data_IF_792776314910
#
_entry.id   IF_792776314910
#
_cell.length_a   1.000
_cell.length_b   1.000
_cell.length_c   1.000
_cell.angle_alpha   90.00
_cell.angle_beta   90.00
_cell.angle_gamma   90.00
#
_symmetry.space_group_name_H-M   'P 1'
#
loop_
_entity.id
_entity.type
_entity.pdbx_description
1 polymer ?
#
# COMPACT_ATOMS: atom_id res chain seq x y z
N UNK A 1 29.41 -40.84 -76.59
CA UNK A 1 28.06 -39.82 -76.27
C UNK A 1 27.05 -40.52 -75.31
N UNK A 2 27.26 -39.52 -74.24
CA UNK A 2 26.50 -40.13 -73.17
C UNK A 2 25.20 -39.65 -72.91
N UNK A 3 24.30 -40.46 -73.14
CA UNK A 3 22.80 -39.99 -72.86
C UNK A 3 22.43 -40.45 -71.94
N UNK A 4 21.70 -39.38 -70.99
CA UNK A 4 21.62 -39.13 -69.91
C UNK A 4 20.26 -40.49 -69.19
N UNK A 5 20.06 -40.63 -68.42
CA UNK A 5 19.21 -41.49 -67.51
C UNK A 5 18.42 -40.74 -66.87
N UNK A 6 17.05 -40.12 -67.01
CA UNK A 6 16.30 -39.47 -66.21
C UNK A 6 14.91 -40.53 -65.38
N UNK A 7 15.61 -41.06 -63.90
CA UNK A 7 14.51 -41.66 -62.96
C UNK A 7 13.63 -40.36 -62.44
N UNK A 8 11.91 -40.51 -62.64
CA UNK A 8 11.01 -39.71 -62.78
C UNK A 8 10.37 -40.58 -61.23
N UNK A 9 10.70 -39.22 -60.25
CA UNK A 9 9.98 -39.38 -58.92
C UNK A 9 8.75 -38.74 -58.89
N UNK A 10 7.37 -40.15 -58.94
CA UNK A 10 6.33 -39.61 -58.76
C UNK A 10 6.32 -39.09 -57.18
N UNK A 11 6.27 -38.03 -57.26
CA UNK A 11 5.73 -37.18 -55.37
C UNK A 11 4.66 -37.29 -55.53
N UNK A 12 3.47 -37.66 -54.23
CA UNK A 12 2.60 -38.29 -54.07
C UNK A 12 2.17 -37.15 -52.70
N UNK A 13 1.84 -35.74 -53.07
CA UNK A 13 1.41 -34.80 -52.64
C UNK A 13 -0.01 -34.81 -51.85
N UNK A 14 0.41 -35.57 -50.54
CA UNK A 14 -0.74 -35.63 -50.13
C UNK A 14 -1.30 -34.09 -48.66
N UNK A 15 -1.89 -33.39 -49.43
CA UNK A 15 -2.44 -32.40 -48.99
C UNK A 15 -3.42 -32.38 -47.39
N UNK A 16 -2.43 -32.48 -46.71
CA UNK A 16 -3.21 -32.10 -45.53
C UNK A 16 -3.72 -30.70 -44.87
N UNK A 17 -4.84 -30.98 -45.63
CA UNK A 17 -5.77 -29.65 -44.14
C UNK A 17 -5.49 -30.09 -42.89
N UNK A 18 -4.20 -29.01 -42.38
CA UNK A 18 -4.24 -28.58 -41.08
C UNK A 18 -5.24 -27.72 -41.09
N UNK A 19 -6.35 -27.92 -40.27
CA UNK A 19 -7.16 -26.82 -39.25
C UNK A 19 -6.73 -26.60 -38.09
N UNK A 20 -5.75 -25.62 -38.34
CA UNK A 20 -5.20 -24.67 -37.51
C UNK A 20 -6.24 -24.17 -36.35
N UNK A 21 -6.60 -24.96 -35.54
CA UNK A 21 -7.27 -24.38 -34.46
C UNK A 21 -6.72 -22.81 -33.95
N UNK A 22 -7.83 -22.15 -34.00
CA UNK A 22 -7.17 -20.75 -33.62
C UNK A 22 -6.56 -21.19 -31.97
N UNK A 23 -5.61 -20.70 -31.93
CA UNK A 23 -4.84 -20.12 -30.97
C UNK A 23 -5.94 -19.09 -29.96
N UNK A 24 -6.31 -19.82 -28.35
CA UNK A 24 -6.90 -18.67 -27.72
C UNK A 24 -5.88 -17.77 -27.73
N UNK A 25 -6.66 -16.84 -28.34
CA UNK A 25 -5.83 -15.32 -27.89
C UNK A 25 -6.09 -15.10 -26.85
N UNK A 26 -4.86 -15.08 -26.03
CA UNK A 26 -5.36 -14.37 -24.92
C UNK A 26 -5.94 -13.40 -24.53
N UNK A 27 -7.59 -12.50 -24.19
CA UNK A 27 -8.02 -11.63 -24.77
C UNK A 27 -7.35 -10.73 -23.87
N UNK A 28 -7.00 -9.47 -23.74
CA UNK A 28 -5.97 -8.47 -22.79
C UNK A 28 -7.50 -7.72 -22.01
N UNK A 29 -8.25 -8.61 -21.87
CA UNK A 29 -8.83 -8.85 -20.24
C UNK A 29 -9.27 -8.71 -18.64
N UNK A 30 -7.36 -8.56 -19.04
CA UNK A 30 -6.68 -8.20 -17.47
C UNK A 30 -6.35 -7.42 -17.35
N UNK A 31 -6.73 -6.28 -16.12
CA UNK A 31 -7.82 -6.62 -15.07
C UNK A 31 -9.13 -5.20 -15.51
N UNK A 32 -10.42 -5.72 -15.68
CA UNK A 32 -11.44 -4.70 -15.33
C UNK A 32 -11.38 -5.12 -13.58
N UNK A 33 -11.24 -4.08 -13.12
CA UNK A 33 -10.72 -4.51 -11.27
C UNK A 33 -12.33 -4.33 -11.15
N UNK A 34 -12.83 -4.53 -9.77
CA UNK A 34 -14.22 -4.74 -9.55
C UNK A 34 -15.10 -3.06 -9.54
N UNK A 35 -16.46 -3.76 -10.17
CA UNK A 35 -17.46 -2.67 -10.10
C UNK A 35 -17.90 -1.69 -9.27
N UNK A 36 -18.02 -0.77 -9.61
CA UNK A 36 -18.93 0.44 -8.63
C UNK A 36 -19.83 -0.24 -7.79
N UNK A 37 -20.68 -1.08 -8.30
CA UNK A 37 -21.94 -1.73 -7.22
C UNK A 37 -21.16 -2.81 -6.34
N UNK A 38 -19.59 -3.60 -6.33
CA UNK A 38 -19.49 -4.22 -5.86
C UNK A 38 -18.33 -3.67 -4.40
N UNK A 39 -18.14 -2.75 -5.09
CA UNK A 39 -17.06 -2.12 -4.01
C UNK A 39 -18.07 -1.13 -2.87
N UNK A 40 -18.94 -0.34 -3.57
CA UNK A 40 -20.38 0.04 -2.89
C UNK A 40 -21.16 -1.09 -2.29
N UNK A 41 -21.01 -2.14 -2.35
CA UNK A 41 -21.94 -3.17 -1.62
C UNK A 41 -20.75 -3.64 -0.40
N UNK A 42 -19.53 -3.69 -0.25
CA UNK A 42 -18.32 -4.39 0.02
C UNK A 42 -18.07 -2.83 1.25
N UNK A 43 -18.07 -1.73 0.74
CA UNK A 43 -18.27 -0.20 2.05
C UNK A 43 -19.05 -0.10 2.55
N UNK A 44 -20.17 -0.32 2.03
CA UNK A 44 -21.71 0.15 2.81
C UNK A 44 -22.08 0.20 4.05
N UNK A 45 -21.32 -0.81 4.61
CA UNK A 45 -21.17 -1.37 6.18
C UNK A 45 -20.09 -0.73 6.97
N UNK A 46 -20.17 -0.12 8.41
CA UNK A 46 -18.76 -0.17 8.96
C UNK A 46 -18.49 -0.60 9.64
N UNK A 47 -17.87 -1.92 10.05
CA UNK A 47 -17.20 -2.80 10.61
C UNK A 47 -16.95 -2.67 11.85
N UNK A 48 -16.25 -1.61 11.35
CA UNK A 48 -15.49 -0.78 12.64
C UNK A 48 -15.10 0.66 12.69
N UNK A 49 -15.78 1.50 13.12
CA UNK A 49 -15.46 2.96 12.67
C UNK A 49 -14.21 3.17 13.73
N UNK A 50 -13.29 3.60 13.04
CA UNK A 50 -11.63 4.34 13.10
C UNK A 50 -11.65 5.42 14.16
N UNK A 51 -12.69 6.57 13.09
CA UNK A 51 -12.71 7.69 14.11
C UNK A 51 -13.61 7.82 15.42
N UNK A 52 -12.79 8.61 16.58
CA UNK A 52 -13.33 9.02 17.53
C UNK A 52 -14.44 9.82 17.55
N UNK A 53 -14.78 10.27 15.79
CA UNK A 53 -16.22 11.45 15.84
C UNK A 53 -16.28 11.11 14.47
N UNK A 54 -17.14 12.15 14.07
CA UNK A 54 -17.63 12.44 12.70
C UNK A 54 -17.34 13.77 11.92
N UNK A 55 -17.10 13.57 10.68
CA UNK A 55 -16.75 14.95 10.09
C UNK A 55 -17.86 15.58 8.99
N UNK A 56 -17.87 16.53 8.89
CA UNK A 56 -18.41 17.15 7.78
C UNK A 56 -18.24 17.01 6.55
N UNK A 57 -19.10 17.50 5.68
CA UNK A 57 -18.90 17.68 4.29
C UNK A 57 -18.27 18.52 4.04
N UNK A 58 -19.05 19.88 4.54
CA UNK A 58 -18.70 21.26 4.08
C UNK A 58 -18.10 21.91 5.49
N UNK A 59 -18.00 22.75 5.45
CA UNK A 59 -17.28 24.14 6.33
C UNK A 59 -18.85 24.32 7.13
N UNK A 60 -18.85 24.17 8.35
CA UNK A 60 -19.95 24.51 8.95
C UNK A 60 -21.32 23.89 9.04
N UNK A 61 -20.84 22.85 8.46
CA UNK A 61 -22.05 21.29 8.29
C UNK A 61 -22.26 20.16 9.16
N UNK A 62 -23.34 19.56 9.68
CA UNK A 62 -23.20 18.49 10.44
C UNK A 62 -22.28 17.78 10.27
N UNK A 63 -21.65 17.11 11.76
CA UNK A 63 -21.07 16.03 11.70
C UNK A 63 -21.60 14.87 11.30
N UNK A 64 -21.45 14.46 10.38
CA UNK A 64 -22.15 12.93 9.59
C UNK A 64 -21.73 11.86 9.79
N UNK A 65 -20.48 12.08 8.44
CA UNK A 65 -19.83 10.98 8.01
C UNK A 65 -18.28 10.55 9.30
N UNK A 66 -18.61 8.88 9.61
CA UNK A 66 -17.69 8.03 10.14
C UNK A 66 -16.07 7.70 9.24
N UNK A 67 -15.43 7.75 9.71
CA UNK A 67 -14.45 6.92 9.43
C UNK A 67 -14.26 5.51 9.43
N UNK A 68 -14.26 4.92 8.51
CA UNK A 68 -15.25 3.06 8.71
C UNK A 68 -13.81 2.36 8.55
N UNK A 69 -13.40 1.36 8.86
CA UNK A 69 -12.72 -0.08 8.65
C UNK A 69 -13.69 -1.55 8.17
N UNK A 70 -13.23 -1.96 7.00
CA UNK A 70 -14.56 -3.04 6.35
C UNK A 70 -13.08 -4.07 6.25
N UNK A 71 -12.78 -5.21 6.70
CA UNK A 71 -11.29 -6.24 6.26
C UNK A 71 -10.28 -5.50 6.30
N UNK A 72 -9.78 -4.80 5.62
CA UNK A 72 -8.14 -4.47 5.59
C UNK A 72 -8.56 -2.96 5.46
N UNK A 73 -9.33 -2.44 4.65
CA UNK A 73 -10.08 -1.48 3.92
C UNK A 73 -10.39 -0.13 4.60
N UNK A 74 -10.05 0.49 4.60
CA UNK A 74 -10.62 2.39 5.48
C UNK A 74 -11.57 2.63 4.46
N UNK A 75 -12.55 3.42 4.78
CA UNK A 75 -13.42 3.64 4.28
C UNK A 75 -14.87 4.89 4.35
N UNK A 76 -15.58 5.82 3.76
CA UNK A 76 -16.25 6.73 4.39
C UNK A 76 -17.06 6.60 2.65
N UNK A 77 -18.04 7.72 3.13
CA UNK A 77 -19.08 8.01 1.92
C UNK A 77 -19.32 9.21 2.56
N UNK A 78 -18.75 9.81 1.36
CA UNK A 78 -19.22 11.82 1.52
C UNK A 78 -19.16 12.59 -0.27
N UNK A 79 -19.60 13.75 0.46
CA UNK A 79 -19.55 14.79 -1.19
C UNK A 79 -17.99 14.57 -2.08
N UNK A 80 -18.00 15.10 -2.57
CA UNK A 80 -16.73 15.54 -3.33
C UNK A 80 -16.81 16.92 -3.79
N UNK A 81 -15.38 17.55 -3.27
CA UNK A 81 -15.09 18.45 -3.38
C UNK A 81 -13.72 18.84 -4.12
N UNK A 82 -13.65 19.52 -5.10
CA UNK A 82 -12.56 19.43 -5.58
C UNK A 82 -11.28 20.31 -5.49
N UNK A 83 -10.33 19.48 -5.17
CA UNK A 83 -9.20 20.01 -4.11
C UNK A 83 -8.37 20.48 -5.29
N UNK A 84 -7.73 21.86 -5.43
CA UNK A 84 -6.89 22.23 -7.09
C UNK A 84 -5.68 22.87 -6.07
N UNK A 85 -5.37 21.80 -5.12
CA UNK A 85 -3.59 22.66 -4.39
C UNK A 85 -2.39 21.82 -4.75
N UNK A 86 -1.67 22.55 -4.78
CA UNK A 86 -0.11 22.34 -5.12
C UNK A 86 0.42 22.84 -6.77
N UNK A 87 0.65 22.48 -7.67
CA UNK A 87 1.23 22.85 -9.46
C UNK A 87 0.28 24.04 -9.67
N UNK A 88 0.37 24.91 -10.26
CA UNK A 88 0.01 25.95 -10.49
C UNK A 88 0.01 25.17 -12.05
N UNK A 89 -1.14 25.09 -12.85
CA UNK A 89 -1.90 25.21 -14.03
C UNK A 89 -2.71 26.09 -14.36
N UNK A 90 -3.15 25.87 -15.48
CA UNK A 90 -4.23 26.70 -16.35
C UNK A 90 -5.91 26.25 -15.78
N UNK A 91 -5.54 24.81 -15.33
CA UNK A 91 -6.98 24.61 -14.36
C UNK A 91 -6.94 25.08 -12.90
N UNK A 92 -6.16 24.88 -12.58
CA UNK A 92 -5.60 24.84 -10.79
C UNK A 92 -4.76 26.32 -10.23
N UNK A 93 -5.05 27.33 -10.50
CA UNK A 93 -4.83 28.44 -9.58
C UNK A 93 -5.42 29.44 -8.91
N UNK A 94 -4.84 30.36 -8.03
CA UNK A 94 -5.39 31.47 -7.23
C UNK A 94 -6.11 31.96 -8.26
N UNK A 95 -6.73 32.29 -9.40
CA UNK A 95 -7.47 33.26 -10.13
C UNK A 95 -9.09 32.03 -10.22
N UNK A 96 -8.29 30.43 -10.13
CA UNK A 96 -9.21 29.47 -11.00
C UNK A 96 -10.50 29.39 -9.43
N UNK A 97 -9.17 28.78 -8.46
CA UNK A 97 -9.61 28.16 -6.65
C UNK A 97 -9.35 29.48 -5.95
N UNK A 98 -10.67 30.00 -5.51
CA UNK A 98 -10.67 30.75 -4.12
C UNK A 98 -9.37 30.30 -2.81
N UNK A 99 -9.21 28.94 -2.83
CA UNK A 99 -9.14 28.23 -1.88
C UNK A 99 -7.34 27.84 -2.10
N UNK A 100 -7.02 28.03 -3.46
CA UNK A 100 -5.84 27.72 -3.75
C UNK A 100 -4.49 27.93 -3.08
N UNK A 101 -3.65 27.00 -2.82
CA UNK A 101 -2.36 26.81 -2.24
C UNK A 101 -1.51 26.29 -3.11
N UNK A 102 -0.46 26.60 -3.07
CA UNK A 102 0.86 26.48 -4.20
C UNK A 102 1.53 25.18 -3.81
N UNK A 103 1.25 24.25 -2.66
CA UNK A 103 1.86 23.01 -2.54
C UNK A 103 0.66 22.00 -1.29
N UNK A 104 1.20 20.84 -2.07
CA UNK A 104 0.80 19.53 -1.40
C UNK A 104 1.31 19.19 -0.11
N UNK A 105 0.65 18.64 0.75
CA UNK A 105 0.96 17.47 1.99
C UNK A 105 1.94 16.56 1.59
N UNK A 106 2.03 16.00 0.22
CA UNK A 106 3.11 15.23 -0.30
C UNK A 106 3.35 15.79 -1.23
N UNK A 107 5.45 15.64 -1.80
CA UNK A 107 5.62 16.06 -3.33
C UNK A 107 5.81 14.96 -3.87
N UNK A 108 6.06 15.23 -5.50
CA UNK A 108 6.69 13.85 -6.10
C UNK A 108 7.87 13.58 -6.04
N UNK A 109 8.38 12.77 -6.72
CA UNK A 109 9.77 12.10 -6.32
C UNK A 109 10.88 13.01 -7.21
N UNK A 110 10.17 14.52 -7.52
CA UNK A 110 11.10 15.46 -8.08
C UNK A 110 11.17 17.03 -7.10
N UNK A 111 10.26 16.63 -6.29
CA UNK A 111 10.46 17.39 -5.09
C UNK A 111 9.10 18.91 -4.98
N UNK A 112 9.28 18.64 -6.11
CA UNK A 112 7.51 19.80 -6.50
C UNK A 112 6.54 19.25 -6.00
N UNK A 113 5.39 20.21 -5.27
CA UNK A 113 4.42 19.63 -4.86
C UNK A 113 3.10 18.77 -6.49
N UNK A 114 2.04 18.10 -6.02
CA UNK A 114 1.29 17.50 -6.40
C UNK A 114 0.88 18.24 -7.73
N UNK A 115 0.46 17.18 -9.23
CA UNK A 115 -0.42 18.25 -9.84
C UNK A 115 -1.60 17.58 -9.53
N UNK A 116 -2.46 18.98 -9.25
CA UNK A 116 -4.23 18.35 -8.96
C UNK A 116 -4.31 18.15 -10.52
N UNK A 117 -4.41 18.98 -11.39
CA UNK A 117 -4.74 18.73 -12.75
C UNK A 117 -4.52 17.63 -13.94
N UNK A 118 -3.19 17.06 -13.04
CA UNK A 118 -2.66 15.92 -13.92
C UNK A 118 -2.95 14.31 -13.13
N UNK A 119 -2.77 14.87 -11.60
CA UNK A 119 -2.97 13.53 -10.65
C UNK A 119 -3.91 13.36 -10.61
N UNK A 120 -4.64 12.09 -10.35
CA UNK A 120 -6.03 11.67 -9.21
C UNK A 120 -5.33 11.90 -8.23
N UNK A 121 -6.11 12.73 -7.01
CA UNK A 121 -5.02 12.46 -5.69
C UNK A 121 -6.83 12.20 -5.07
N UNK A 122 -7.31 11.66 -3.71
CA UNK A 122 -8.17 12.15 -2.72
C UNK A 122 -7.13 13.18 -1.40
N UNK A 123 -8.05 13.80 -0.87
CA UNK A 123 -7.49 14.82 0.25
C UNK A 123 -7.80 13.52 1.81
N UNK A 124 -7.30 13.94 2.27
CA UNK A 124 -7.36 13.20 4.17
C UNK A 124 -7.61 14.44 5.15
N UNK A 125 -8.27 13.90 5.91
CA UNK A 125 -8.77 15.39 6.95
C UNK A 125 -6.99 15.11 8.03
N UNK A 126 -6.31 16.58 8.35
CA UNK A 126 -5.24 17.07 8.79
C UNK A 126 -5.81 15.61 10.70
N UNK A 127 -4.12 14.81 11.08
CA UNK A 127 -4.50 13.98 11.89
C UNK A 127 -4.67 14.96 12.94
N UNK A 128 -5.88 14.32 13.98
CA UNK A 128 -6.53 14.93 15.07
C UNK A 128 -6.86 13.90 16.29
N UNK A 129 -7.35 14.53 17.19
CA UNK A 129 -8.32 13.41 18.19
C UNK A 129 -9.73 12.78 17.25
N UNK A 130 -10.35 13.11 16.12
CA UNK A 130 -11.40 13.06 15.25
C UNK A 130 -10.91 11.61 15.06
N UNK A 131 -9.54 11.57 14.29
CA UNK A 131 -8.90 10.37 13.95
C UNK A 131 -7.14 10.94 13.33
N UNK A 132 -6.35 9.86 13.41
CA UNK A 132 -5.03 10.05 12.86
C UNK A 132 -4.69 8.54 11.70
N UNK A 133 -5.05 9.17 10.67
CA UNK A 133 -4.84 8.16 9.58
C UNK A 133 -3.61 7.51 9.39
N UNK A 134 -2.62 7.87 10.03
CA UNK A 134 -1.23 6.87 10.30
C UNK A 134 -1.34 5.98 10.93
N UNK A 135 -2.36 6.20 12.30
CA UNK A 135 -2.45 4.61 13.14
C UNK A 135 -3.02 3.57 12.05
N UNK A 136 -3.56 3.91 11.16
CA UNK A 136 -4.50 2.91 10.42
C UNK A 136 -3.54 2.42 9.22
N UNK A 137 -2.22 2.67 8.89
CA UNK A 137 -1.41 2.82 8.34
C UNK A 137 -1.42 3.39 6.53
N UNK A 138 -2.36 4.37 6.77
CA UNK A 138 -2.44 5.42 5.53
C UNK A 138 -1.30 6.62 5.54
N UNK A 139 -0.50 6.90 5.02
CA UNK A 139 0.39 8.03 4.11
C UNK A 139 0.12 8.47 2.87
N UNK A 140 1.17 9.46 2.39
CA UNK A 140 1.12 9.45 1.06
C UNK A 140 1.32 8.49 0.12
N UNK A 141 0.97 8.89 -1.35
CA UNK A 141 0.54 7.35 -2.28
C UNK A 141 0.35 6.27 -1.76
N UNK A 142 -0.68 6.46 -0.33
CA UNK A 142 -1.45 5.17 -0.27
C UNK A 142 -2.80 5.09 -1.20
N UNK A 143 -2.65 4.33 -2.00
CA UNK A 143 -4.21 4.32 -3.48
C UNK A 143 -5.32 4.15 -2.33
N UNK A 144 -6.52 4.41 -3.27
CA UNK A 144 -7.91 4.50 -3.29
C UNK A 144 -8.34 4.21 -3.92
N UNK A 145 -9.03 3.19 -4.07
CA UNK A 145 -10.49 3.46 -4.95
C UNK A 145 -11.33 4.53 -4.47
N UNK A 146 -12.12 5.18 -5.27
CA UNK A 146 -12.95 6.57 -5.39
C UNK A 146 -14.12 5.70 -6.33
N UNK A 147 -15.30 5.84 -6.01
CA UNK A 147 -16.49 5.18 -6.59
C UNK A 147 -18.07 6.66 -6.49
N UNK A 148 -18.17 7.08 -7.67
CA UNK A 148 -19.29 7.69 -8.22
C UNK A 148 -20.07 7.13 -8.77
N UNK A 149 -21.33 7.03 -8.97
CA UNK A 149 -22.70 6.31 -9.75
C UNK A 149 -21.74 4.87 -10.08
N UNK A 150 -21.89 4.86 -11.14
CA UNK A 150 -21.36 3.24 -11.97
C UNK A 150 -19.47 3.32 -12.33
N UNK A 151 -18.55 4.45 -11.87
CA UNK A 151 -17.54 4.70 -12.19
C UNK A 151 -16.67 4.57 -10.63
N UNK A 152 -15.42 3.86 -11.37
CA UNK A 152 -14.12 3.90 -10.08
C UNK A 152 -13.04 4.58 -11.02
N UNK A 153 -12.33 5.04 -10.35
CA UNK A 153 -10.90 5.75 -10.20
C UNK A 153 -9.75 5.55 -9.27
N UNK A 154 -8.90 5.27 -9.70
CA UNK A 154 -7.90 4.77 -8.63
C UNK A 154 -7.05 6.06 -8.59
N UNK A 155 -6.55 6.24 -7.20
CA UNK A 155 -6.62 7.99 -6.52
C UNK A 155 -4.91 7.23 -5.69
N UNK A 156 -4.80 7.99 -5.42
CA UNK A 156 -3.41 8.24 -4.37
C UNK A 156 -4.20 9.25 -3.35
N UNK A 157 -3.57 9.33 -2.16
CA UNK A 157 -3.61 9.81 -0.89
C UNK A 157 -2.36 10.90 -1.10
N UNK A 158 -2.76 12.11 -1.41
CA UNK A 158 -2.17 13.01 -1.93
C UNK A 158 -2.02 14.56 -1.22
N UNK A 159 -3.28 14.59 -0.47
CA UNK A 159 -3.05 15.87 0.61
C UNK A 159 -3.81 15.78 1.62
N UNK A 160 -3.57 16.72 2.90
CA UNK A 160 -4.32 17.04 3.71
C UNK A 160 -5.27 18.06 4.07
N UNK A 161 -6.37 18.02 4.24
CA UNK A 161 -7.71 19.00 4.76
C UNK A 161 -7.67 19.66 6.03
N UNK A 162 -8.81 20.31 6.58
CA UNK A 162 -8.93 20.65 7.36
C UNK A 162 -9.39 19.78 8.42
N UNK A 163 -9.32 19.50 9.10
CA UNK A 163 -9.09 18.51 11.19
C UNK A 163 -10.74 18.15 10.90
N UNK A 164 -11.56 18.77 10.02
CA UNK A 164 -12.86 18.80 10.86
C UNK A 164 -14.17 18.17 9.61
N UNK A 165 -13.32 18.52 8.16
CA UNK A 165 -13.83 18.17 7.15
C UNK A 165 -13.50 16.79 6.05
N UNK A 166 -14.34 16.32 5.16
CA UNK A 166 -14.08 15.81 5.02
C UNK A 166 -14.58 15.25 3.48
N UNK A 167 -13.73 14.47 2.24
CA UNK A 167 -14.75 14.37 0.84
C UNK A 167 -13.83 15.15 -0.13
N UNK A 168 -12.99 15.86 -0.41
CA UNK A 168 -12.24 16.39 -1.16
C UNK A 168 -11.49 15.37 -2.06
N UNK A 169 -11.40 16.03 -3.10
CA UNK A 169 -10.30 15.06 -4.59
C UNK A 169 -9.78 15.96 -5.41
N UNK A 170 -8.33 15.59 -6.08
CA UNK A 170 -8.40 16.50 -7.41
C UNK A 170 -9.11 17.11 -8.74
N UNK A 171 -8.59 18.01 -8.89
CA UNK A 171 -9.30 17.87 -10.20
C UNK A 171 -9.60 17.09 -11.43
N UNK A 172 -8.06 16.17 -11.33
CA UNK A 172 -8.24 15.15 -12.23
C UNK A 172 -8.99 14.02 -12.00
N UNK A 173 -9.54 13.99 -10.52
CA UNK A 173 -9.93 12.85 -10.07
C UNK A 173 -11.93 12.99 -10.30
N UNK A 174 -11.87 14.41 -10.29
CA UNK A 174 -13.18 14.91 -10.86
C UNK A 174 -13.59 14.46 -12.23
N UNK A 175 -12.56 14.83 -12.89
CA UNK A 175 -12.81 14.67 -14.49
C UNK A 175 -12.85 13.38 -14.52
N UNK A 176 -11.80 12.01 -14.33
CA UNK A 176 -12.35 10.72 -14.10
C UNK A 176 -13.74 10.02 -13.52
N UNK A 177 -14.31 10.73 -12.61
CA UNK A 177 -15.25 10.36 -12.42
C UNK A 177 -16.78 11.24 -13.12
N UNK A 178 -16.28 11.67 -13.82
CA UNK A 178 -17.53 12.84 -14.69
C UNK A 178 -18.20 13.51 -14.07
N UNK A 179 -17.41 13.81 -12.56
CA UNK A 179 -17.78 15.12 -11.19
C UNK A 179 -17.63 16.48 -12.01
N UNK A 180 -18.24 17.73 -12.32
CA UNK A 180 -17.82 18.84 -12.03
C UNK A 180 -16.34 19.22 -11.84
N UNK A 181 -15.41 19.47 -12.81
CA UNK A 181 -14.31 19.69 -12.44
C UNK A 181 -13.68 21.02 -11.75
N UNK A 182 -14.45 21.58 -12.30
CA UNK A 182 -14.48 23.42 -11.85
C UNK A 182 -14.14 23.53 -10.59
N UNK A 183 -12.93 23.96 -10.30
CA UNK A 183 -12.39 24.39 -9.01
C UNK A 183 -13.49 25.13 -8.20
N UNK A 184 -14.18 25.79 -8.87
CA UNK A 184 -14.60 27.29 -7.90
C UNK A 184 -16.53 26.88 -7.88
N UNK A 185 -16.39 25.98 -8.74
CA UNK A 185 -18.04 25.57 -8.60
C UNK A 185 -18.51 24.72 -9.05
N UNK A 186 -17.62 23.26 -8.81
CA UNK A 186 -17.57 21.85 -8.92
C UNK A 186 -17.84 20.99 -8.21
N UNK A 187 -17.55 19.76 -7.91
CA UNK A 187 -17.68 18.84 -7.27
C UNK A 187 -19.03 18.06 -7.39
N UNK A 188 -19.75 17.60 -6.12
CA UNK A 188 -21.35 17.11 -5.84
C UNK A 188 -21.28 17.76 -4.76
N UNK A 189 -22.40 17.56 -4.31
CA UNK A 189 -23.35 17.75 -2.84
C UNK A 189 -23.74 16.04 -2.62
N UNK A 190 -23.14 15.99 -1.11
CA UNK A 190 -24.38 14.43 -0.24
C UNK A 190 -23.65 13.56 0.08
N UNK A 191 -23.75 12.32 0.38
CA UNK A 191 -23.13 11.47 0.82
C UNK A 191 -23.27 10.32 -0.22
N UNK A 192 -22.63 10.70 -1.44
CA UNK A 192 -22.38 10.12 -2.91
C UNK A 192 -21.48 9.34 -3.74
N UNK A 193 -20.08 9.70 -3.11
CA UNK A 193 -18.68 9.54 -2.97
C UNK A 193 -18.44 8.82 -2.30
N UNK A 194 -18.10 7.26 -2.67
CA UNK A 194 -17.31 6.35 -1.54
C UNK A 194 -15.76 6.58 -2.07
N UNK A 195 -15.01 6.67 -0.82
CA UNK A 195 -13.54 6.63 -0.72
C UNK A 195 -13.30 5.30 -0.03
N UNK A 196 -12.41 4.67 -0.44
CA UNK A 196 -12.17 3.09 -0.21
C UNK A 196 -10.25 2.97 -0.33
N UNK A 197 -9.86 3.28 0.69
CA UNK A 197 -8.56 3.25 0.70
C UNK A 197 -7.83 1.96 1.21
N UNK A 198 -6.66 1.17 0.66
CA UNK A 198 -5.94 0.67 0.91
C UNK A 198 -4.54 0.43 1.50
N UNK A 199 -4.79 0.67 2.97
CA UNK A 199 -3.02 1.01 4.01
C UNK A 199 -2.40 -0.32 3.64
N UNK A 200 -1.07 0.48 3.14
CA UNK A 200 -0.04 -0.74 3.40
C UNK A 200 0.54 -0.32 1.94
N UNK A 201 -0.97 -0.17 0.73
CA UNK A 201 -0.61 -0.22 -0.59
C UNK A 201 -0.12 1.01 -1.28
N UNK A 202 0.77 1.38 -1.66
CA UNK A 202 1.42 3.02 -2.15
C UNK A 202 1.56 2.57 -3.57
N UNK A 203 1.64 3.99 -4.16
CA UNK A 203 2.22 4.00 -5.59
C UNK A 203 3.74 4.58 -5.28
N UNK A 204 3.97 4.06 -6.24
CA UNK A 204 5.68 4.12 -6.24
C UNK A 204 6.23 4.56 -7.93
N UNK A 205 6.59 5.84 -7.89
CA UNK A 205 6.72 7.10 -7.21
C UNK A 205 5.26 7.88 -7.03
N UNK A 206 4.43 8.50 -6.08
CA UNK A 206 3.51 8.87 -5.56
C UNK A 206 2.49 9.33 -6.95
N UNK A 207 3.67 9.96 -8.31
CA UNK A 207 2.68 10.70 -9.22
C UNK A 207 2.48 9.47 -10.66
N UNK A 208 2.73 8.43 -10.57
CA UNK A 208 2.49 6.64 -11.54
C UNK A 208 1.12 6.77 -10.82
N UNK A 209 0.45 7.18 -11.85
CA UNK A 209 -1.00 6.64 -12.12
C UNK A 209 -0.91 5.19 -12.55
N UNK A 210 -0.03 4.81 -13.83
CA UNK A 210 -0.50 3.53 -14.01
C UNK A 210 0.18 2.45 -12.75
N UNK A 211 0.70 2.94 -11.90
CA UNK A 211 1.46 2.02 -10.59
C UNK A 211 0.17 2.08 -9.55
N UNK A 212 -0.19 3.64 -9.74
CA UNK A 212 -1.99 3.30 -8.90
C UNK A 212 -3.10 2.62 -9.03
N UNK A 213 -3.45 2.47 -10.30
CA UNK A 213 -4.54 1.62 -11.25
C UNK A 213 -4.07 0.69 -11.06
N UNK A 214 -3.19 -0.25 -11.44
CA UNK A 214 -2.82 -1.31 -11.17
C UNK A 214 -2.73 -2.08 -10.00
N UNK A 215 -1.72 -1.58 -8.96
CA UNK A 215 -1.85 -2.13 -7.63
C UNK A 215 -3.78 -1.90 -6.77
N UNK A 216 -4.41 -0.80 -7.08
CA UNK A 216 -5.57 -0.35 -6.93
C UNK A 216 -6.54 -2.04 -7.52
N UNK A 217 -6.76 -2.12 -8.40
CA UNK A 217 -7.37 -3.04 -9.06
C UNK A 217 -7.17 -4.30 -8.41
N UNK A 218 -5.73 -4.72 -8.19
CA UNK A 218 -5.79 -5.97 -7.57
C UNK A 218 -6.02 -5.69 -5.92
N UNK A 219 -6.06 -4.77 -5.06
CA UNK A 219 -6.34 -3.87 -3.80
C UNK A 219 -8.09 -4.23 -3.75
N UNK A 220 -8.44 -2.92 -4.57
CA UNK A 220 -10.10 -3.76 -4.70
C UNK A 220 -10.57 -4.66 -4.62
N UNK A 221 -9.92 -5.89 -5.74
CA UNK A 221 -10.68 -7.11 -6.10
C UNK A 221 -10.27 -7.79 -4.70
N UNK A 222 -9.20 -8.03 -3.90
CA UNK A 222 -9.50 -8.67 -2.75
C UNK A 222 -10.47 -8.16 -1.42
N UNK A 223 -10.25 -6.17 -1.48
CA UNK A 223 -11.74 -6.41 -0.83
C UNK A 223 -12.47 -6.86 -1.04
N UNK A 224 -13.53 -6.35 -1.98
CA UNK A 224 -14.34 -7.04 -2.33
C UNK A 224 -14.64 -8.63 -2.32
N UNK A 225 -13.66 -9.33 -2.82
CA UNK A 225 -13.50 -10.69 -2.41
C UNK A 225 -13.25 -11.48 -0.74
N UNK A 226 -12.91 -10.58 0.28
CA UNK A 226 -12.74 -10.55 1.16
C UNK A 226 -11.38 -11.16 1.99
N UNK A 227 -10.19 -11.14 0.61
CA UNK A 227 -9.21 -11.94 0.47
C UNK A 227 -8.01 -11.20 1.69
N UNK A 228 -7.08 -11.65 2.36
CA UNK A 228 -6.20 -10.86 3.34
C UNK A 228 -5.00 -10.71 2.63
N UNK A 229 -4.30 -9.84 2.02
CA UNK A 229 -3.12 -9.66 1.12
C UNK A 229 -1.98 -9.56 1.72
N UNK A 230 -0.34 -10.03 1.55
CA UNK A 230 0.57 -9.12 2.69
C UNK A 230 0.85 -7.89 2.56
N UNK A 231 -0.03 -7.59 1.14
CA UNK A 231 0.07 -5.37 1.02
C UNK A 231 -0.49 -5.06 1.93
N UNK A 232 -1.94 -5.64 2.40
CA UNK A 232 -2.65 -4.75 3.32
C UNK A 232 -2.49 -5.77 4.49
N UNK A 233 -1.38 -6.46 5.49
CA UNK A 233 -1.26 -7.38 6.28
C UNK A 233 -0.02 -6.02 6.86
N UNK A 234 -0.89 -5.74 8.46
CA UNK A 234 0.09 -4.76 9.54
C UNK A 234 1.39 -5.83 9.74
N UNK A 235 2.50 -5.08 9.76
CA UNK A 235 3.63 -5.55 10.29
C UNK A 235 4.13 -4.33 11.38
N UNK A 236 3.43 -3.34 11.66
CA UNK A 236 3.70 -2.57 13.10
C UNK A 236 2.91 -2.96 13.93
N UNK A 237 3.06 -3.70 14.73
CA UNK A 237 2.58 -4.39 15.64
C UNK A 237 3.73 -4.11 16.99
N UNK A 238 2.67 -3.64 18.06
CA UNK A 238 3.59 -3.38 19.24
C UNK A 238 4.43 -3.69 19.98
N UNK A 239 4.41 -4.95 19.79
CA UNK A 239 5.51 -6.11 20.40
C UNK A 239 5.46 -7.86 19.06
N UNK A 240 6.47 -8.01 19.36
CA UNK A 240 6.58 -8.92 18.66
C UNK A 240 6.28 -10.42 18.96
N UNK A 241 5.27 -11.31 19.24
CA UNK A 241 4.70 -12.26 20.15
C UNK A 241 5.29 -14.24 19.90
N UNK A 242 6.06 -14.63 20.68
CA UNK A 242 6.37 -15.86 20.02
C UNK A 242 5.08 -16.30 19.00
N UNK A 243 5.74 -16.65 18.35
CA UNK A 243 4.76 -17.74 17.15
C UNK A 243 5.20 -19.71 16.92
N UNK A 244 4.18 -19.77 17.02
CA UNK A 244 4.42 -21.68 16.91
C UNK A 244 3.43 -22.49 16.39
N UNK A 245 3.20 -23.54 15.47
CA UNK A 245 2.16 -24.68 15.20
C UNK A 245 1.28 -24.14 16.04
N UNK A 246 0.06 -24.14 15.35
CA UNK A 246 -1.30 -23.84 16.27
C UNK A 246 -1.40 -22.36 16.58
N UNK A 247 -0.71 -21.43 16.19
CA UNK A 247 -0.54 -19.72 16.44
C UNK A 247 -1.80 -19.59 15.37
N UNK A 248 -2.68 -18.47 15.75
CA UNK A 248 -3.43 -17.77 15.15
C UNK A 248 -3.49 -16.40 14.61
N UNK A 249 -3.93 -15.49 14.02
CA UNK A 249 -4.32 -14.07 13.89
C UNK A 249 -3.27 -13.13 13.19
N UNK A 250 -3.45 -11.95 14.05
CA UNK A 250 -2.25 -11.41 12.18
C UNK A 250 -1.08 -11.36 12.40
N UNK A 251 -0.22 -11.66 13.99
CA UNK A 251 1.53 -11.95 13.82
C UNK A 251 1.59 -12.87 12.97
N UNK A 252 1.15 -14.43 12.76
CA UNK A 252 1.30 -14.74 12.27
C UNK A 252 0.76 -14.34 10.38
N UNK A 253 -0.38 -14.11 10.08
CA UNK A 253 -0.42 -13.07 8.76
C UNK A 253 0.94 -12.42 8.46
N UNK A 254 1.42 -11.17 9.13
CA UNK A 254 2.97 -10.28 9.25
C UNK A 254 4.37 -11.58 8.92
N UNK A 255 4.00 -12.82 10.05
CA UNK A 255 5.02 -14.02 9.10
C UNK A 255 5.00 -14.40 8.34
N UNK A 256 3.69 -15.07 7.73
CA UNK A 256 3.69 -15.39 6.24
C UNK A 256 3.93 -14.91 4.96
N UNK A 257 3.44 -13.67 5.45
CA UNK A 257 4.09 -12.27 3.67
C UNK A 257 5.64 -11.99 4.12
N UNK A 258 6.54 -12.13 5.61
CA UNK A 258 7.93 -11.75 5.67
C UNK A 258 8.68 -12.53 5.12
N UNK A 259 8.07 -14.45 5.58
CA UNK A 259 8.39 -15.49 4.66
C UNK A 259 8.31 -15.54 2.95
N UNK A 260 7.53 -14.74 2.41
CA UNK A 260 7.77 -14.72 0.78
C UNK A 260 7.04 -15.71 0.14
N UNK A 261 6.38 -16.70 0.60
CA UNK A 261 6.04 -17.36 0.72
C UNK A 261 4.04 -17.86 -0.10
N UNK A 262 3.44 -16.65 0.25
CA UNK A 262 2.15 -16.80 -0.26
C UNK A 262 1.98 -14.77 -0.56
N UNK A 263 1.17 -14.50 -1.21
CA UNK A 263 0.57 -13.46 -1.40
C UNK A 263 -0.60 -13.05 -0.53
N UNK A 264 -1.24 -14.42 -0.41
CA UNK A 264 -2.83 -14.31 0.62
C UNK A 264 -2.09 -15.15 1.84
N UNK A 265 -1.80 -14.60 3.28
CA UNK A 265 -1.30 -15.15 4.65
C UNK A 265 -2.68 -15.48 5.26
N UNK A 266 -2.95 -16.61 5.30
CA UNK A 266 -3.92 -17.28 6.22
C UNK A 266 -3.97 -17.10 7.41
N UNK A 267 -3.32 -16.62 8.35
CA UNK A 267 -2.98 -16.07 9.53
C UNK A 267 -3.35 -17.30 10.33
N UNK A 268 -3.05 -18.40 9.92
CA UNK A 268 -2.80 -19.89 10.82
C UNK A 268 -1.59 -20.31 10.25
N UNK A 269 -0.89 -20.81 11.47
CA UNK A 269 0.21 -21.14 11.77
C UNK A 269 0.01 -22.58 11.52
N UNK A 270 0.25 -22.86 10.33
CA UNK A 270 0.25 -24.35 9.93
C UNK A 270 1.40 -25.13 9.65
N UNK A 271 1.51 -26.14 9.09
CA UNK A 271 2.29 -27.38 8.53
C UNK A 271 3.67 -26.46 7.42
N UNK A 272 2.87 -26.01 6.72
CA UNK A 272 3.81 -25.17 5.58
C UNK A 272 4.26 -23.67 5.80
N UNK A 273 3.39 -23.11 7.30
CA UNK A 273 4.52 -22.18 7.64
C UNK A 273 5.41 -22.31 8.58
N UNK A 274 4.98 -23.81 8.81
CA UNK A 274 6.40 -24.36 10.07
C UNK A 274 7.52 -24.55 8.85
N UNK A 275 7.04 -24.82 7.57
CA UNK A 275 8.25 -25.37 7.00
C UNK A 275 8.87 -24.25 6.13
N UNK A 276 7.79 -23.06 5.74
CA UNK A 276 8.59 -21.75 5.51
C UNK A 276 9.84 -21.43 6.79
N UNK A 277 9.22 -21.35 7.60
CA UNK A 277 10.44 -20.98 8.65
C UNK A 277 11.30 -21.51 8.96
N UNK A 278 11.26 -23.12 9.53
CA UNK A 278 12.61 -23.52 9.36
C UNK A 278 13.51 -23.65 8.30
N UNK A 279 12.78 -23.38 6.95
CA UNK A 279 13.66 -23.09 6.20
C UNK A 279 14.08 -21.66 5.95
N UNK A 280 13.47 -20.44 6.50
CA UNK A 280 14.09 -19.12 6.90
C UNK A 280 15.15 -19.60 7.14
N UNK A 281 14.63 -19.54 9.20
CA UNK A 281 15.87 -19.90 10.15
C UNK A 281 17.48 -20.58 9.65
N UNK A 282 16.91 -21.74 8.95
CA UNK A 282 18.29 -22.38 8.09
C UNK A 282 18.88 -21.19 7.32
N UNK A 283 18.06 -20.63 6.52
CA UNK A 283 18.88 -19.56 5.43
C UNK A 283 19.43 -18.82 6.08
N UNK A 284 19.61 -17.89 7.10
CA UNK A 284 19.77 -17.06 7.94
C UNK A 284 20.62 -17.68 9.18
N UNK A 285 20.87 -19.10 9.29
CA UNK A 285 21.94 -19.43 10.04
C UNK A 285 21.37 -19.60 11.84
N UNK A 286 19.80 -19.56 12.23
CA UNK A 286 19.35 -19.84 13.79
C UNK A 286 18.87 -21.15 13.16
N UNK A 287 18.66 -21.69 14.59
CA UNK A 287 18.35 -22.96 14.89
C UNK A 287 16.90 -23.49 14.27
N UNK A 288 17.07 -24.30 13.56
CA UNK A 288 15.47 -24.83 12.88
C UNK A 288 14.52 -25.07 13.18
N UNK A 289 13.65 -24.72 14.11
CA UNK A 289 13.45 -25.32 15.18
C UNK A 289 11.30 -24.87 15.01
N UNK A 290 11.42 -24.23 14.18
CA UNK A 290 9.95 -23.51 13.16
C UNK A 290 9.39 -22.93 14.44
N UNK A 291 10.17 -22.11 15.32
CA UNK A 291 9.38 -20.99 16.49
C UNK A 291 9.99 -20.10 16.39
N UNK A 292 8.88 -18.98 15.43
CA UNK A 292 9.51 -17.24 15.70
C UNK A 292 9.51 -16.64 17.22
N UNK A 293 10.21 -17.14 17.65
CA UNK A 293 10.83 -16.06 18.91
C UNK A 293 11.48 -14.85 18.31
N UNK A 294 12.22 -14.02 18.69
CA UNK A 294 12.63 -12.48 18.99
C UNK A 294 13.81 -12.55 17.97
N UNK A 295 14.88 -13.57 17.89
CA UNK A 295 15.52 -13.68 17.10
C UNK A 295 15.25 -13.44 15.37
N UNK A 296 14.45 -14.94 15.53
CA UNK A 296 13.87 -15.23 14.63
C UNK A 296 12.87 -13.95 13.79
N UNK A 297 11.82 -13.14 14.49
CA UNK A 297 11.59 -12.18 14.03
C UNK A 297 12.01 -10.56 13.93
N UNK A 298 13.50 -10.80 14.42
CA UNK A 298 14.30 -9.03 13.92
C UNK A 298 15.38 -10.05 12.70
N UNK A 299 15.29 -11.09 12.39
CA UNK A 299 15.68 -11.58 11.27
C UNK A 299 14.81 -11.01 10.19
N UNK A 300 13.85 -11.46 10.10
CA UNK A 300 12.36 -11.52 9.48
C UNK A 300 12.42 -9.84 8.83
N UNK A 301 12.00 -9.69 10.10
CA UNK A 301 11.80 -7.86 9.70
C UNK A 301 12.75 -6.97 9.49
N UNK A 302 14.22 -7.25 9.74
CA UNK A 302 15.07 -6.72 9.08
C UNK A 302 16.07 -7.46 7.75
N UNK A 303 15.23 -8.49 7.17
CA UNK A 303 15.35 -8.82 5.75
C UNK A 303 15.18 -7.88 4.50
N UNK A 304 15.91 -8.08 3.32
CA UNK A 304 16.41 -6.60 2.24
C UNK A 304 17.51 -5.93 2.16
N UNK A 305 17.61 -5.08 1.48
CA UNK A 305 18.50 -3.95 1.15
C UNK A 305 19.36 -3.33 2.87
N UNK A 306 20.65 -3.22 2.43
CA UNK A 306 21.38 -2.00 3.98
C UNK A 306 21.33 -1.04 3.55
N UNK A 307 21.11 -0.29 3.29
CA UNK A 307 20.89 1.41 2.87
C UNK A 307 21.56 1.75 4.91
N UNK A 308 22.59 2.51 4.36
CA UNK A 308 23.01 3.15 5.87
C UNK A 308 22.03 4.19 5.91
N UNK A 309 21.47 4.33 7.57
CA UNK A 309 20.37 5.44 7.65
C UNK A 309 21.02 5.67 8.87
N UNK A 310 20.38 7.05 9.31
CA UNK A 310 21.32 7.69 10.76
C UNK A 310 20.09 8.53 11.03
N UNK A 311 20.57 9.33 12.50
CA UNK A 311 19.41 10.76 12.85
C UNK A 311 19.13 11.68 11.26
N UNK A 312 17.44 11.54 11.13
CA UNK A 312 16.70 12.58 9.81
C UNK A 312 16.93 11.42 8.87
N UNK A 313 17.03 9.96 8.55
CA UNK A 313 16.66 9.39 7.55
C UNK A 313 15.34 9.09 7.71
N UNK A 314 14.72 9.07 6.78
CA UNK A 314 13.03 8.47 6.17
C UNK A 314 13.03 7.68 5.68
N UNK A 315 11.78 6.87 5.88
CA UNK A 315 10.86 5.99 4.68
C UNK A 315 10.97 4.75 5.26
N UNK A 316 10.47 3.49 4.17
CA UNK A 316 10.13 2.29 4.61
C UNK A 316 11.39 1.47 5.30
N UNK A 317 13.01 2.21 4.70
CA UNK A 317 14.06 1.45 5.18
C UNK A 317 14.18 1.51 6.81
N UNK A 318 13.69 2.74 7.36
CA UNK A 318 13.56 3.14 8.86
C UNK A 318 12.32 2.59 9.11
N UNK A 319 11.37 2.58 9.09
CA UNK A 319 9.99 1.63 9.56
C UNK A 319 10.60 0.15 9.94
N UNK A 320 11.28 -0.60 8.78
CA UNK A 320 11.88 -2.00 8.84
C UNK A 320 12.91 -2.04 10.17
N UNK A 321 14.21 -0.95 10.17
CA UNK A 321 14.50 -1.05 11.35
C UNK A 321 13.88 -0.99 12.72
N UNK A 322 12.72 0.04 12.81
CA UNK A 322 12.33 -0.34 14.21
C UNK A 322 11.37 -1.20 14.29
N UNK A 323 11.26 -1.70 13.39
CA UNK A 323 10.37 -2.87 13.88
C UNK A 323 11.67 -4.20 13.87
N UNK A 324 12.25 -4.09 13.72
CA UNK A 324 13.34 -5.05 13.96
C UNK A 324 14.25 -4.70 15.50
N UNK A 325 14.32 -3.60 15.57
CA UNK A 325 14.75 -3.19 17.25
C UNK A 325 13.46 -3.30 18.04
N UNK A 326 12.36 -2.84 17.45
CA UNK A 326 11.12 -3.53 18.85
C UNK A 326 11.46 -4.95 19.13
N UNK A 327 11.84 -6.38 18.13
CA UNK A 327 11.96 -7.30 17.88
C UNK A 327 12.70 -7.76 18.86
N UNK A 328 14.13 -7.41 18.66
CA UNK A 328 15.25 -7.76 18.78
C UNK A 328 15.72 -6.93 20.37
N UNK A 329 15.03 -5.58 20.82
CA UNK A 329 14.92 -5.46 22.06
C UNK A 329 14.18 -5.76 22.94
N UNK A 330 12.85 -6.05 22.76
CA UNK A 330 11.71 -6.87 23.48
C UNK A 330 10.92 -5.36 24.33
N UNK A 331 11.54 -4.23 23.49
CA UNK A 331 10.54 -3.12 23.74
C UNK A 331 9.89 -2.10 22.97
N UNK A 332 8.79 -1.84 22.73
CA UNK A 332 8.45 -0.56 21.32
C UNK A 332 9.44 0.11 21.32
N UNK A 333 10.03 0.60 19.51
CA UNK A 333 10.37 1.64 19.58
C UNK A 333 9.18 2.10 18.49
N UNK A 334 8.84 3.52 18.50
CA UNK A 334 8.05 4.12 17.88
C UNK A 334 8.03 3.65 16.11
N UNK A 335 7.33 3.13 15.46
CA UNK A 335 7.67 2.82 13.72
C UNK A 335 6.71 3.76 13.10
N UNK A 336 7.34 4.95 13.18
CA UNK A 336 6.63 6.14 12.05
C UNK A 336 7.83 6.73 11.44
N UNK A 337 8.76 5.42 10.52
CA UNK A 337 9.57 5.84 9.27
C UNK A 337 10.25 7.01 9.40
N UNK A 338 10.26 7.97 10.49
CA UNK A 338 11.53 8.85 11.07
C UNK A 338 12.54 8.29 11.78
N UNK A 339 13.84 8.53 11.52
CA UNK A 339 14.98 8.01 12.45
C UNK A 339 15.40 8.95 13.10
N UNK A 340 14.43 9.44 14.36
CA UNK A 340 14.56 10.32 14.90
C UNK A 340 15.64 9.89 16.65
N UNK A 341 15.81 11.15 17.44
CA UNK A 341 16.64 10.89 18.87
C UNK A 341 15.98 9.41 19.58
N UNK A 342 14.59 8.95 19.26
CA UNK A 342 14.24 7.63 20.08
C UNK A 342 14.73 7.10 19.06
N UNK A 343 15.10 6.23 17.92
CA UNK A 343 15.53 5.33 17.14
C UNK A 343 16.98 5.36 17.30
N UNK A 344 17.86 6.22 17.10
CA UNK A 344 19.11 6.60 17.59
C UNK A 344 19.70 5.55 18.80
N UNK A 345 18.82 6.24 20.10
CA UNK A 345 19.08 5.64 20.84
C UNK A 345 18.91 3.92 21.24
N UNK A 346 17.59 3.80 20.37
CA UNK A 346 17.46 1.97 20.38
C UNK A 346 18.89 1.44 19.16
N UNK A 347 19.04 2.20 18.64
CA UNK A 347 20.31 1.81 17.79
C UNK A 347 21.78 1.68 18.42
N UNK A 348 22.16 2.43 19.17
CA UNK A 348 22.86 2.36 20.00
C UNK A 348 22.64 1.37 20.88
N UNK A 349 21.92 0.94 21.68
CA UNK A 349 21.60 -0.01 22.32
C UNK A 349 21.53 -1.39 21.78
N UNK A 350 20.48 -1.55 20.69
CA UNK A 350 21.19 -2.43 20.06
C UNK A 350 22.77 -2.70 19.41
N UNK A 351 23.66 -1.71 19.36
CA UNK A 351 25.15 -2.35 19.00
C UNK A 351 25.89 -2.85 20.03
N UNK A 352 25.41 -1.97 21.47
CA UNK A 352 25.82 -2.34 23.00
C UNK A 352 25.63 -3.48 23.07
N UNK A 353 24.38 -4.04 22.80
CA UNK A 353 24.35 -5.35 23.62
C UNK A 353 24.76 -6.34 22.62
N UNK A 354 25.29 -5.95 21.08
CA UNK A 354 25.91 -6.79 20.15
C UNK A 354 27.38 -6.61 19.93
N UNK A 355 27.60 -5.67 20.68
CA UNK A 355 29.21 -5.20 21.06
C UNK A 355 30.01 -4.63 19.40
N UNK A 356 28.93 -4.31 18.94
CA UNK A 356 29.27 -3.45 17.66
C UNK A 356 29.55 -1.79 17.67
N UNK A 357 30.48 -1.19 16.72
CA UNK A 357 30.61 0.01 17.35
C UNK A 357 29.18 0.40 17.36
N UNK A 358 29.03 1.34 18.61
CA UNK A 358 27.80 2.03 19.07
C UNK A 358 28.34 3.80 18.35
N UNK A 359 27.56 3.93 17.57
CA UNK A 359 27.71 4.98 16.37
C UNK A 359 26.16 5.30 16.24
N UNK A 360 25.20 4.67 16.65
CA UNK A 360 24.03 5.57 16.21
C UNK A 360 23.69 5.29 14.71
N UNK A 361 24.72 4.49 14.03
CA UNK A 361 24.59 4.52 12.50
C UNK A 361 24.53 3.02 12.18
N UNK A 362 23.26 2.98 11.55
CA UNK A 362 23.11 1.56 10.95
C UNK A 362 23.19 1.21 9.38
N UNK A 363 24.84 0.79 9.52
CA UNK A 363 25.09 0.81 8.11
C UNK A 363 24.69 -1.04 7.95
N UNK A 364 25.64 -1.83 7.16
CA UNK A 364 25.74 -2.74 6.92
C UNK A 364 26.42 -3.98 7.75
N UNK A 365 27.48 -3.55 8.95
CA UNK A 365 27.29 -3.97 10.19
C UNK A 365 26.28 -4.66 10.50
N UNK A 366 25.62 -3.15 11.20
CA UNK A 366 24.23 -3.18 12.25
C UNK A 366 22.70 -4.46 11.27
N UNK A 367 23.59 -3.40 9.55
CA UNK A 367 21.87 -5.02 9.57
C UNK A 367 22.22 -6.15 9.41
N UNK A 368 23.42 -6.66 8.92
CA UNK A 368 24.15 -8.12 8.71
C UNK A 368 23.87 -8.80 10.17
N UNK A 369 23.70 -7.76 11.31
CA UNK A 369 23.67 -8.41 12.81
C UNK A 369 22.20 -8.75 13.05
N UNK A 370 21.06 -7.29 12.58
CA UNK A 370 19.81 -7.98 12.92
C UNK A 370 19.24 -8.70 11.38
N UNK A 371 19.88 -8.84 10.46
CA UNK A 371 19.28 -9.87 9.51
C UNK A 371 19.84 -11.53 10.02
N UNK A 372 21.11 -11.82 10.50
CA UNK A 372 21.10 -12.81 11.53
C UNK A 372 20.34 -12.93 12.48
N UNK A 373 19.36 -12.16 12.91
CA UNK A 373 18.53 -12.67 14.16
C UNK A 373 19.30 -12.40 15.32
N UNK A 374 20.54 -12.01 15.10
CA UNK A 374 21.41 -11.38 16.80
C UNK A 374 20.87 -10.49 18.17
#
# INVERSE_FOLDING_TARGET
MVRRIVIGFVALTVAGLALLAPTPQVQADELAGPTAAQLKARAGGCETQLSNGKYAQDSGGSRTVAVCKSGDAVHWTADFDVDCDGQRTTQCNENTDPSFQPNTSWNQSDGRPLNAAGLPFIVVPLSSTIWNFRNAGINGATIAAVVYQDKVAYAVVGDQGPTGIIGEGSYKLAQQLGINPNPSSGGVSGAVVTYILFPGISAVPIENQTDATAKGQTAATAFVNNTQTCASTNLDLTAYPALQAGSTGGAVRAAQCLLGGTNEPSGTYDTATTDAVKAFQTRVGLPSDGLIGAKTWTALLAAGDQPTIRNGSTGTAVSRLQRSLTAALGRTVIIDGQFGPATETAAEDYQRTRALIVDGVVGPVTWTALQAGK
#
